data_IF_602283434623
#
_entry.id   IF_602283434623
#
_cell.length_a   1.000
_cell.length_b   1.000
_cell.length_c   1.000
_cell.angle_alpha   90.00
_cell.angle_beta   90.00
_cell.angle_gamma   90.00
#
_symmetry.space_group_name_H-M   'P 1'
#
loop_
_entity.id
_entity.type
_entity.pdbx_description
1 polymer ?
#
# COMPACT_ATOMS: atom_id res chain seq x y z
N UNK A 1 0.94 -8.03 -18.99
CA UNK A 1 1.75 -7.51 -18.46
C UNK A 1 2.36 -8.64 -17.83
N UNK A 2 3.86 -9.29 -17.43
CA UNK A 2 4.55 -10.05 -17.50
C UNK A 2 5.07 -9.50 -15.80
N UNK A 3 4.70 -10.43 -14.70
CA UNK A 3 4.94 -10.33 -13.53
C UNK A 3 6.75 -11.42 -13.14
N UNK A 4 7.32 -10.82 -12.29
CA UNK A 4 8.35 -11.01 -11.89
C UNK A 4 7.80 -13.08 -11.83
N UNK A 5 9.04 -13.86 -11.90
CA UNK A 5 8.68 -15.34 -11.80
C UNK A 5 8.57 -15.59 -10.51
N UNK A 6 9.33 -14.55 -9.42
CA UNK A 6 9.61 -14.89 -8.00
C UNK A 6 7.86 -14.46 -7.49
N UNK A 7 7.37 -13.92 -8.15
CA UNK A 7 5.56 -13.11 -7.90
C UNK A 7 5.14 -14.37 -8.01
N UNK A 8 5.02 -14.88 -9.46
CA UNK A 8 4.25 -16.14 -9.75
C UNK A 8 4.19 -17.18 -9.25
N UNK A 9 5.27 -17.58 -8.52
CA UNK A 9 6.05 -18.41 -8.17
C UNK A 9 5.41 -18.89 -6.19
N UNK A 10 5.68 -17.20 -5.18
CA UNK A 10 5.80 -16.99 -3.96
C UNK A 10 4.96 -16.11 -3.36
N UNK A 11 4.50 -15.34 -4.58
CA UNK A 11 3.34 -14.49 -3.84
C UNK A 11 1.95 -15.40 -3.02
N UNK A 12 2.25 -14.60 -1.75
CA UNK A 12 1.40 -15.31 -0.65
C UNK A 12 -0.40 -13.89 -0.81
N UNK A 13 0.04 -13.34 -1.34
CA UNK A 13 -0.91 -11.94 -1.67
C UNK A 13 -2.29 -12.07 -2.94
N UNK A 14 -2.96 -11.76 -3.11
CA UNK A 14 -3.73 -11.66 -4.11
C UNK A 14 -3.30 -10.84 -5.62
N UNK A 15 -2.70 -10.88 -5.98
CA UNK A 15 -2.42 -10.11 -7.35
C UNK A 15 -3.82 -9.96 -7.84
N UNK A 16 -3.81 -8.25 -8.01
CA UNK A 16 -4.94 -7.61 -8.56
C UNK A 16 -4.75 -7.35 -9.89
N UNK A 17 -5.94 -7.14 -10.40
CA UNK A 17 -6.59 -7.37 -11.94
C UNK A 17 -5.35 -6.20 -13.05
N UNK A 18 -4.97 -4.98 -12.28
CA UNK A 18 -4.62 -4.33 -13.40
C UNK A 18 -2.82 -3.79 -13.08
N UNK A 19 -2.29 -3.29 -14.10
CA UNK A 19 -0.73 -2.93 -13.31
C UNK A 19 -1.00 -1.53 -12.01
N UNK A 20 -0.86 -1.10 -11.41
CA UNK A 20 -0.29 0.06 -10.30
C UNK A 20 0.24 0.88 -11.57
N UNK A 21 -0.39 2.44 -11.79
CA UNK A 21 0.56 3.53 -12.30
C UNK A 21 1.58 3.90 -11.74
N UNK A 22 2.64 4.42 -12.07
CA UNK A 22 3.26 5.22 -11.48
C UNK A 22 3.06 5.56 -10.42
N UNK A 23 2.60 6.47 -10.99
CA UNK A 23 1.61 8.22 -10.45
C UNK A 23 1.40 7.34 -8.68
N UNK A 24 0.60 6.59 -8.97
CA UNK A 24 -0.22 5.70 -7.76
C UNK A 24 1.06 5.46 -6.91
N UNK A 25 1.62 4.49 -7.64
CA UNK A 25 2.88 4.08 -6.46
C UNK A 25 3.86 5.73 -5.57
N UNK A 26 4.19 6.57 -6.16
CA UNK A 26 4.77 7.68 -5.59
C UNK A 26 3.70 8.33 -4.87
N UNK A 27 2.53 8.12 -5.07
CA UNK A 27 1.23 8.73 -4.26
C UNK A 27 1.72 7.91 -2.89
N UNK A 28 1.94 7.05 -2.91
CA UNK A 28 1.93 5.87 -1.92
C UNK A 28 2.95 5.73 -0.97
N UNK A 29 4.45 5.94 -1.70
CA UNK A 29 5.67 6.51 -1.24
C UNK A 29 5.47 8.04 -0.33
N UNK A 30 4.64 8.64 -0.67
CA UNK A 30 4.59 9.91 -0.06
C UNK A 30 3.62 9.91 1.06
N UNK A 31 2.75 9.05 1.10
CA UNK A 31 1.94 8.73 2.26
C UNK A 31 2.89 7.82 3.02
N UNK A 32 3.63 6.91 2.54
CA UNK A 32 4.46 6.29 3.94
C UNK A 32 5.96 7.16 4.43
N UNK A 33 5.76 8.17 4.03
CA UNK A 33 6.71 8.63 4.64
C UNK A 33 6.36 9.79 5.48
N UNK A 34 4.66 10.31 4.98
CA UNK A 34 4.68 11.18 5.67
C UNK A 34 3.71 10.31 7.31
N UNK A 35 3.42 9.40 7.22
CA UNK A 35 3.19 8.43 8.12
C UNK A 35 4.36 8.29 9.25
N UNK A 36 5.34 8.06 8.68
CA UNK A 36 6.61 8.06 9.19
C UNK A 36 6.61 9.12 9.97
N UNK A 37 7.09 10.14 9.80
CA UNK A 37 6.96 11.37 10.25
C UNK A 37 6.47 11.62 10.91
N UNK A 38 4.92 11.59 11.15
CA UNK A 38 3.87 11.92 11.86
C UNK A 38 4.23 11.28 13.23
N UNK A 39 4.35 9.75 13.17
CA UNK A 39 4.19 8.67 14.24
C UNK A 39 5.72 8.91 15.07
N UNK A 40 6.66 8.86 14.13
CA UNK A 40 8.14 9.25 15.04
C UNK A 40 8.28 10.75 15.64
N UNK A 41 7.21 12.11 15.15
CA UNK A 41 7.14 13.15 16.28
C UNK A 41 6.13 12.88 17.39
N UNK A 42 5.19 12.20 17.08
CA UNK A 42 4.27 11.43 18.48
C UNK A 42 4.39 10.92 19.21
N UNK A 43 5.22 9.60 18.94
CA UNK A 43 5.64 8.75 20.17
C UNK A 43 7.50 8.06 19.64
N UNK A 44 7.83 8.48 19.10
CA UNK A 44 8.99 8.22 18.90
C UNK A 44 9.04 6.41 18.28
N UNK A 45 7.79 6.30 17.48
CA UNK A 45 7.72 4.97 16.54
C UNK A 45 8.45 5.16 15.20
N UNK A 46 9.18 3.99 14.76
CA UNK A 46 9.57 3.88 13.33
C UNK A 46 8.77 2.68 13.22
N UNK A 47 8.33 3.21 12.32
CA UNK A 47 6.94 1.99 10.81
C UNK A 47 7.31 2.24 10.12
N UNK A 48 7.46 0.98 9.28
CA UNK A 48 7.19 1.09 7.61
C UNK A 48 6.24 -0.14 6.84
N UNK A 49 5.33 0.41 6.84
CA UNK A 49 3.73 -0.88 6.31
C UNK A 49 4.04 -1.30 4.89
N UNK A 50 4.51 0.02 4.11
CA UNK A 50 4.90 -0.51 2.78
C UNK A 50 6.37 -1.31 2.33
N UNK A 51 7.24 -0.94 3.42
CA UNK A 51 8.33 -2.26 3.54
C UNK A 51 7.61 -3.35 3.21
N UNK A 52 9.16 -4.44 3.80
CA UNK A 52 9.10 -5.53 3.77
C UNK A 52 8.80 -6.09 5.69
N UNK A 53 8.13 -5.79 6.36
CA UNK A 53 8.26 -5.16 7.91
C UNK A 53 7.62 -6.22 8.66
N UNK A 54 6.27 -6.77 8.04
CA UNK A 54 5.38 -7.23 8.68
C UNK A 54 4.30 -6.41 9.47
N UNK A 55 4.38 -5.01 9.33
CA UNK A 55 3.86 -3.90 10.15
C UNK A 55 2.98 -3.73 9.54
N UNK A 56 1.89 -3.46 9.96
CA UNK A 56 0.20 -2.28 9.46
C UNK A 56 -0.14 -1.14 10.52
N UNK A 57 -0.86 -0.59 9.36
CA UNK A 57 -1.22 0.62 10.25
C UNK A 57 -2.65 1.08 9.35
N UNK A 58 -3.79 1.61 10.21
CA UNK A 58 -4.95 1.77 10.02
C UNK A 58 -5.97 2.88 10.40
N UNK A 59 -6.33 3.56 9.88
CA UNK A 59 -7.67 4.93 10.48
C UNK A 59 -8.77 4.40 9.79
N UNK A 60 -9.46 5.83 10.09
CA UNK A 60 -11.07 5.76 9.40
C UNK A 60 -10.90 5.75 7.74
N UNK A 61 -9.55 6.36 7.03
CA UNK A 61 -9.69 6.33 6.22
C UNK A 61 -9.05 5.93 4.92
N UNK A 62 -7.83 4.85 5.51
CA UNK A 62 -7.34 3.95 4.50
C UNK A 62 -6.65 3.43 6.06
N UNK A 63 -6.41 1.63 4.95
CA UNK A 63 -5.43 0.55 5.80
C UNK A 63 -4.42 -0.03 4.52
N UNK A 64 -3.04 -0.10 5.32
CA UNK A 64 -1.51 -0.51 4.94
C UNK A 64 -1.35 -1.51 5.93
N UNK A 65 -0.92 -2.52 5.22
CA UNK A 65 -0.19 -3.52 5.46
C UNK A 65 0.99 -4.15 4.57
N UNK A 66 2.12 -4.39 5.59
CA UNK A 66 3.32 -4.90 4.72
C UNK A 66 2.65 -6.15 4.21
N UNK A 67 3.69 -6.83 3.27
CA UNK A 67 4.13 -7.92 2.60
C UNK A 67 3.31 -9.41 3.74
N UNK A 68 2.56 -10.13 3.67
CA UNK A 68 2.78 -10.82 4.86
C UNK A 68 3.45 -12.28 4.17
N UNK A 69 4.61 -13.22 4.77
CA UNK A 69 4.60 -13.94 4.57
C UNK A 69 4.57 -15.26 5.19
N UNK A 70 3.65 -14.96 5.74
CA UNK A 70 2.73 -16.42 5.97
C UNK A 70 1.99 -17.09 4.86
N UNK A 71 2.13 -18.14 4.59
CA UNK A 71 1.43 -19.04 3.80
C UNK A 71 0.25 -19.85 4.09
N UNK A 72 -0.48 -19.30 4.97
CA UNK A 72 -1.87 -19.72 5.46
C UNK A 72 -2.37 -18.33 5.82
N UNK A 73 -2.30 -16.80 5.38
CA UNK A 73 -3.01 -16.04 5.45
C UNK A 73 -3.28 -15.52 4.22
N UNK A 74 -4.67 -15.60 3.74
CA UNK A 74 -5.25 -14.68 2.58
C UNK A 74 -4.93 -12.96 3.32
N UNK A 75 -3.93 -12.30 2.82
CA UNK A 75 -3.90 -11.16 2.49
C UNK A 75 -4.74 -10.56 1.25
N UNK A 76 -5.83 -10.02 1.42
CA UNK A 76 -6.32 -9.79 0.02
C UNK A 76 -5.92 -8.62 -0.64
N UNK A 77 -5.31 -7.24 -0.05
CA UNK A 77 -4.56 -6.47 -0.09
C UNK A 77 -3.67 -5.97 0.35
N UNK A 78 -2.10 -5.31 0.32
CA UNK A 78 -1.55 -4.15 1.01
C UNK A 78 -1.71 -3.08 1.62
N UNK A 79 -2.66 -2.63 0.54
CA UNK A 79 -3.11 -0.89 0.44
C UNK A 79 -4.84 -0.64 0.25
N UNK A 80 -5.31 -0.40 1.51
CA UNK A 80 -6.81 -0.05 0.59
C UNK A 80 -7.71 1.59 1.31
N UNK A 81 -8.11 2.06 0.12
CA UNK A 81 -8.44 3.21 -0.09
C UNK A 81 -10.11 3.04 -0.68
N UNK A 82 -11.34 3.07 0.38
CA UNK A 82 -12.64 2.87 -0.20
C UNK A 82 -12.40 1.73 -0.79
N UNK A 83 -12.95 1.59 -2.43
CA UNK A 83 -12.96 0.47 -3.32
C UNK A 83 -11.73 0.19 -3.63
N UNK A 84 -10.67 0.48 -3.61
CA UNK A 84 -8.99 0.91 -4.43
C UNK A 84 -8.10 -0.35 -3.31
N UNK A 85 -7.74 -1.50 -3.94
CA UNK A 85 -7.23 -2.19 -3.01
C UNK A 85 -6.07 -2.42 -4.16
N UNK A 86 -5.02 -2.32 -3.91
CA UNK A 86 -3.40 -2.44 -3.76
C UNK A 86 -2.65 -3.32 -3.73
N UNK A 87 -1.82 -4.07 -4.36
CA UNK A 87 -1.22 -5.17 -3.94
C UNK A 87 -0.04 -5.59 -4.39
N UNK A 88 1.27 -5.34 -3.75
CA UNK A 88 2.84 -5.78 -3.85
C UNK A 88 3.83 -6.77 -3.57
N UNK A 89 4.31 -7.16 -4.46
CA UNK A 89 5.17 -8.25 -4.00
C UNK A 89 6.66 -7.70 -2.69
N UNK A 90 6.36 -8.28 -1.55
CA UNK A 90 7.57 -7.67 -0.68
C UNK A 90 7.47 -6.62 -0.76
N UNK A 91 7.33 -5.26 -1.31
CA UNK A 91 7.62 -3.80 -1.07
C UNK A 91 7.33 -3.25 -2.40
N UNK A 92 6.07 -1.94 -1.73
CA UNK A 92 5.50 -0.93 -2.78
C UNK A 92 6.41 -0.77 -3.92
N UNK A 93 6.10 -0.62 -4.77
CA UNK A 93 6.73 -0.59 -6.11
C UNK A 93 7.18 -1.94 -6.98
N UNK A 94 7.07 -3.16 -6.96
CA UNK A 94 7.76 -4.49 -6.79
C UNK A 94 6.32 -5.09 -6.98
N UNK A 95 6.09 -5.42 -8.81
CA UNK A 95 5.11 -6.29 -8.90
C UNK A 95 3.59 -5.57 -8.51
N UNK A 96 3.38 -4.44 -8.51
CA UNK A 96 2.30 -3.30 -7.97
C UNK A 96 1.26 -3.67 -8.64
N UNK A 97 -0.01 -4.09 -8.09
CA UNK A 97 -1.30 -4.44 -8.80
C UNK A 97 -2.58 -3.49 -8.05
N UNK A 98 -3.41 -3.30 -8.96
CA UNK A 98 -4.47 -2.38 -8.47
C UNK A 98 -5.92 -3.20 -8.80
N UNK A 99 -6.80 -2.95 -8.19
CA UNK A 99 -8.50 -3.83 -8.70
C UNK A 99 -9.00 -3.34 -9.17
N UNK A 100 -8.77 -1.91 -9.69
CA UNK A 100 -9.38 -1.35 -10.49
C UNK A 100 -8.40 -0.23 -11.33
N UNK A 101 -9.11 0.31 -12.69
CA UNK A 101 -8.33 1.46 -13.60
C UNK A 101 -8.76 2.68 -12.66
N UNK A 102 -7.66 3.09 -12.16
CA UNK A 102 -8.24 4.52 -11.55
C UNK A 102 -7.31 5.54 -12.65
N UNK A 103 -8.04 6.97 -12.67
CA UNK A 103 -7.95 7.94 -13.23
C UNK A 103 -7.19 8.76 -12.22
N UNK A 104 -6.71 9.61 -13.11
CA UNK A 104 -5.56 10.51 -12.14
C UNK A 104 -6.41 11.39 -11.17
N UNK A 105 -7.43 11.98 -11.65
CA UNK A 105 -8.50 12.68 -10.65
C UNK A 105 -8.45 11.67 -9.31
N UNK A 106 -9.15 10.82 -9.74
CA UNK A 106 -9.69 9.42 -8.58
C UNK A 106 -8.56 9.44 -7.45
N UNK A 107 -7.12 9.13 -8.28
CA UNK A 107 -5.96 8.54 -7.66
C UNK A 107 -5.38 10.26 -6.39
N UNK A 108 -5.37 11.19 -7.22
CA UNK A 108 -5.19 12.40 -6.58
C UNK A 108 -6.25 12.80 -5.28
N UNK A 109 -7.37 12.36 -5.40
CA UNK A 109 -8.22 12.08 -4.32
C UNK A 109 -7.97 11.58 -3.51
N UNK A 110 -7.45 10.22 -3.57
CA UNK A 110 -7.07 8.89 -2.69
C UNK A 110 -5.64 9.65 -1.96
N UNK A 111 -4.77 10.53 -2.59
CA UNK A 111 -3.84 10.60 -1.93
C UNK A 111 -4.44 12.04 -0.53
N UNK A 112 -4.87 13.05 -1.44
CA UNK A 112 -5.02 13.90 -0.27
C UNK A 112 -6.29 13.62 0.72
N UNK A 113 -7.32 12.71 0.81
CA UNK A 113 -7.70 11.82 1.41
C UNK A 113 -6.94 11.22 2.56
N UNK A 114 -6.25 10.34 2.30
CA UNK A 114 -5.16 9.94 3.04
C UNK A 114 -3.94 10.82 4.01
N UNK A 115 -3.53 11.74 3.25
CA UNK A 115 -2.56 12.97 3.81
C UNK A 115 -3.21 13.74 4.96
N UNK A 116 -4.81 13.98 4.53
CA UNK A 116 -5.33 14.84 5.73
C UNK A 116 -6.01 13.91 6.35
N UNK A 117 -6.13 12.61 6.61
CA UNK A 117 -6.16 11.47 7.49
C UNK A 117 -5.07 11.52 8.86
N UNK A 118 -3.33 11.83 8.11
CA UNK A 118 -2.63 11.42 8.71
C UNK A 118 -2.24 12.82 8.90
N UNK A 119 -3.05 14.22 8.93
CA UNK A 119 -3.03 15.10 9.59
C UNK A 119 -3.37 15.11 10.96
N UNK A 120 -4.65 14.62 10.84
CA UNK A 120 -5.29 14.57 12.36
C UNK A 120 -4.67 13.14 13.43
N UNK A 121 -3.50 12.91 12.96
CA UNK A 121 -2.51 12.03 14.15
C UNK A 121 -1.96 12.66 15.15
#
# INVERSE_FOLDING_TARGET
MSLELGNIMFNTNVNQTYECPEYVISFLESIGNKLKIKLWNQNQEEIDPFGNTGEKFKNDTFEVCAYSWDEEESQPYNFKWNEVEISWYKYLGRDTTINCQIDPLRAIKMFEDCLKSLDKL
#
